data_IF_935915055622
#
_entry.id   IF_935915055622
#
_cell.length_a   1.000
_cell.length_b   1.000
_cell.length_c   1.000
_cell.angle_alpha   90.00
_cell.angle_beta   90.00
_cell.angle_gamma   90.00
#
_symmetry.space_group_name_H-M   'P 1'
#
loop_
_entity.id
_entity.type
_entity.pdbx_description
1 polymer ?
#
# COMPACT_ATOMS: atom_id res chain seq x y z
N UNK A 1 -6.89 -0.08 -19.36
CA UNK A 1 -5.71 0.02 -18.24
C UNK A 1 -5.72 -1.15 -17.74
N UNK A 2 -4.07 -1.96 -17.43
CA UNK A 2 -4.04 -3.39 -17.10
C UNK A 2 -4.63 -3.31 -15.40
N UNK A 3 -5.39 -4.13 -15.13
CA UNK A 3 -5.46 -4.00 -13.65
C UNK A 3 -4.12 -5.55 -13.09
N UNK A 4 -3.50 -4.43 -12.71
CA UNK A 4 -2.26 -5.48 -12.16
C UNK A 4 -2.95 -5.32 -10.63
N UNK A 5 -3.09 -6.52 -10.23
CA UNK A 5 -3.26 -7.05 -8.82
C UNK A 5 -1.98 -6.48 -7.68
N UNK A 6 -2.25 -5.96 -6.84
CA UNK A 6 -1.30 -5.49 -6.29
C UNK A 6 -0.62 -3.93 -6.24
N UNK A 7 -1.29 -3.28 -7.12
CA UNK A 7 -0.87 -1.76 -7.67
C UNK A 7 -1.16 -1.28 -5.79
N UNK A 8 -2.02 -1.23 -5.30
CA UNK A 8 -2.20 -1.40 -4.07
C UNK A 8 -0.98 -1.23 -3.06
N UNK A 9 -0.58 -2.66 -3.17
CA UNK A 9 0.42 -2.90 -2.22
C UNK A 9 2.00 -2.10 -2.87
N UNK A 10 2.54 -2.07 -3.88
CA UNK A 10 3.51 -1.41 -4.49
C UNK A 10 3.04 0.02 -4.00
N UNK A 11 2.03 0.84 -4.25
CA UNK A 11 2.28 2.23 -3.49
C UNK A 11 1.95 2.35 -2.30
N UNK A 12 1.82 1.52 -1.55
CA UNK A 12 1.38 1.43 -0.23
C UNK A 12 2.86 1.06 0.71
N UNK A 13 3.82 0.02 0.00
CA UNK A 13 5.51 0.28 0.41
C UNK A 13 6.09 0.79 -0.23
N UNK A 14 5.92 1.97 -1.01
CA UNK A 14 6.79 2.94 -2.14
C UNK A 14 6.80 4.60 -0.94
N UNK A 15 5.17 4.86 -0.73
CA UNK A 15 5.09 5.61 0.84
C UNK A 15 5.29 5.28 1.79
N UNK A 16 5.09 3.99 2.47
CA UNK A 16 5.54 3.73 4.08
C UNK A 16 7.19 3.84 4.08
N UNK A 17 7.92 3.32 2.77
CA UNK A 17 9.00 3.38 3.23
C UNK A 17 9.39 4.79 3.00
N UNK A 18 9.42 5.88 2.22
CA UNK A 18 9.61 6.66 2.38
C UNK A 18 9.51 7.68 3.55
N UNK A 19 8.31 7.74 4.62
CA UNK A 19 7.86 7.40 6.13
C UNK A 19 8.49 7.08 6.52
N UNK A 20 8.86 5.97 6.83
CA UNK A 20 9.72 5.70 7.78
C UNK A 20 11.14 5.53 7.78
N UNK A 21 11.79 6.00 6.83
CA UNK A 21 12.99 6.81 6.52
C UNK A 21 13.15 7.96 7.36
N UNK A 22 11.77 8.84 6.86
CA UNK A 22 11.85 10.23 7.49
C UNK A 22 11.95 10.40 8.97
N UNK A 23 11.11 9.25 9.28
CA UNK A 23 11.01 9.09 10.78
C UNK A 23 12.15 8.49 11.41
N UNK A 24 13.30 7.61 10.62
CA UNK A 24 14.42 6.85 11.05
C UNK A 24 13.87 5.67 11.58
N UNK A 25 12.58 5.46 11.36
CA UNK A 25 11.90 4.25 11.78
C UNK A 25 11.08 3.49 10.76
N UNK A 26 12.24 2.71 9.65
CA UNK A 26 11.80 1.66 8.48
C UNK A 26 10.67 0.69 9.46
N UNK A 27 10.55 0.04 10.39
CA UNK A 27 9.91 -0.72 11.18
C UNK A 27 8.32 -0.45 10.55
N UNK A 28 8.29 0.93 11.21
CA UNK A 28 6.69 1.46 11.54
C UNK A 28 6.28 2.06 10.05
N UNK A 29 7.24 2.60 9.40
CA UNK A 29 6.40 3.12 8.01
C UNK A 29 6.32 1.93 7.13
N UNK A 30 6.85 0.83 7.12
CA UNK A 30 6.93 0.07 5.76
C UNK A 30 5.68 -1.02 6.67
N UNK A 31 5.34 -1.22 7.87
CA UNK A 31 4.24 -2.01 8.21
C UNK A 31 3.07 -1.08 7.91
N UNK A 32 3.26 0.38 8.10
CA UNK A 32 1.82 0.83 8.06
C UNK A 32 1.37 1.00 6.20
N UNK A 33 2.98 1.42 5.28
CA UNK A 33 2.63 0.92 4.06
C UNK A 33 1.70 -0.23 3.73
N UNK A 34 2.05 -1.22 3.91
CA UNK A 34 1.92 -2.52 3.94
C UNK A 34 0.18 -2.89 3.98
N UNK A 35 -0.29 -2.22 5.44
CA UNK A 35 -1.64 -2.48 6.21
C UNK A 35 -2.32 -1.12 5.02
N UNK A 36 -2.07 -0.20 4.93
CA UNK A 36 -2.87 0.46 3.62
C UNK A 36 -2.86 0.55 2.38
N UNK A 37 -2.21 -0.51 2.31
CA UNK A 37 -1.84 -0.96 0.60
C UNK A 37 -2.81 -2.05 0.29
N UNK A 38 -2.60 -3.13 1.29
CA UNK A 38 -3.92 -4.42 1.15
C UNK A 38 -5.18 -3.60 1.40
N UNK A 39 -5.37 -2.83 2.25
CA UNK A 39 -6.87 -2.21 2.46
C UNK A 39 -7.42 -1.50 0.96
N UNK A 40 -6.04 -0.61 0.56
CA UNK A 40 -6.68 -0.30 -1.07
C UNK A 40 -6.86 -1.43 -1.80
N UNK A 41 -6.18 -2.28 -1.99
CA UNK A 41 -6.05 -3.44 -3.18
C UNK A 41 -7.77 -3.95 -2.53
N UNK A 42 -8.11 -4.57 -1.15
CA UNK A 42 -9.48 -5.13 -0.71
C UNK A 42 -10.82 -4.17 -1.16
N UNK A 43 -10.17 -2.58 -1.08
CA UNK A 43 -11.70 -1.76 -1.58
C UNK A 43 -11.63 -1.79 -2.98
N UNK A 44 -10.67 -1.45 -3.55
CA UNK A 44 -10.47 -1.46 -5.00
C UNK A 44 -11.16 -2.83 -5.81
N UNK A 45 -10.32 -4.14 -5.34
CA UNK A 45 -11.08 -4.80 -5.84
C UNK A 45 -13.13 -5.74 -5.71
N UNK A 46 -13.10 -4.92 -4.80
CA UNK A 46 -14.71 -4.53 -3.83
C UNK A 46 -15.63 -4.13 -4.91
N UNK A 47 -15.32 -3.14 -6.10
CA UNK A 47 -15.44 -1.80 -6.47
C UNK A 47 -15.96 -2.55 -8.44
N UNK A 48 -14.74 -3.21 -8.50
CA UNK A 48 -14.75 -4.12 -9.86
C UNK A 48 -15.98 -4.71 -10.09
N UNK A 49 -16.84 -5.66 -8.68
CA UNK A 49 -17.58 -6.97 -9.01
C UNK A 49 -19.06 -6.33 -8.95
N UNK A 50 -18.87 -4.70 -8.84
CA UNK A 50 -20.35 -4.06 -8.58
C UNK A 50 -21.18 -3.73 -10.10
#
# INVERSE_FOLDING_TARGET
MEHKKGTGLAIGIAIGTAIGVVMNNIAIGVSLGIAFGIIYDANKNKKVKK
#
